data_IF_691755757341
#
_entry.id   IF_691755757341
#
_cell.length_a   1.000
_cell.length_b   1.000
_cell.length_c   1.000
_cell.angle_alpha   90.00
_cell.angle_beta   90.00
_cell.angle_gamma   90.00
#
_symmetry.space_group_name_H-M   'P 1'
#
loop_
_entity.id
_entity.type
_entity.pdbx_description
1 polymer ?
#
# COMPACT_ATOMS: atom_id res chain seq x y z
N UNK A 1 29.12 -22.34 -27.58
CA UNK A 1 29.17 -20.39 -27.89
C UNK A 1 27.80 -20.11 -27.59
N UNK A 2 27.52 -20.10 -26.16
CA UNK A 2 25.71 -19.43 -26.21
C UNK A 2 25.75 -18.02 -26.93
N UNK A 3 25.07 -18.11 -27.97
CA UNK A 3 24.66 -16.06 -28.10
C UNK A 3 23.68 -15.95 -27.32
N UNK A 4 24.39 -14.57 -26.45
CA UNK A 4 23.32 -13.31 -25.48
C UNK A 4 22.27 -13.09 -26.40
N UNK A 5 20.70 -13.26 -26.28
CA UNK A 5 19.76 -12.75 -26.63
C UNK A 5 19.75 -11.71 -26.20
N UNK A 6 19.76 -10.27 -26.43
CA UNK A 6 20.10 -9.32 -26.15
C UNK A 6 18.21 -8.89 -26.63
N UNK A 7 17.74 -8.60 -25.50
CA UNK A 7 15.92 -8.55 -25.07
C UNK A 7 15.99 -6.91 -25.64
N UNK A 8 14.67 -6.90 -26.57
CA UNK A 8 14.92 -5.66 -26.82
C UNK A 8 14.55 -4.54 -26.29
N UNK A 9 14.86 -3.58 -25.91
CA UNK A 9 14.89 -2.57 -25.55
C UNK A 9 13.31 -1.43 -26.03
N UNK A 10 12.44 -1.08 -24.96
CA UNK A 10 11.16 -0.91 -24.73
C UNK A 10 11.02 0.35 -25.68
N UNK A 11 10.63 0.75 -26.42
CA UNK A 11 10.39 2.33 -26.93
C UNK A 11 9.41 2.75 -26.54
N UNK A 12 9.71 4.04 -26.01
CA UNK A 12 8.66 4.68 -25.15
C UNK A 12 7.66 5.27 -26.26
N UNK A 13 6.58 5.23 -26.40
CA UNK A 13 5.59 5.76 -27.04
C UNK A 13 4.76 6.85 -26.68
N UNK A 14 5.30 7.86 -27.10
CA UNK A 14 4.34 9.46 -26.35
C UNK A 14 3.27 9.01 -26.55
N UNK A 15 2.86 9.36 -25.25
CA UNK A 15 1.21 9.53 -24.86
C UNK A 15 0.79 11.08 -25.28
N UNK A 16 -0.16 11.27 -25.41
CA UNK A 16 -1.09 12.63 -25.87
C UNK A 16 -2.45 12.76 -24.76
N UNK A 17 -1.92 13.79 -24.09
CA UNK A 17 -2.91 13.64 -22.62
C UNK A 17 -3.54 14.54 -23.36
N UNK A 18 -5.14 14.09 -23.46
CA UNK A 18 -6.41 14.70 -24.00
C UNK A 18 -7.30 14.79 -22.77
N UNK A 19 -7.50 14.62 -21.51
CA UNK A 19 -8.13 14.41 -20.33
C UNK A 19 -7.96 15.43 -19.54
N UNK A 20 -6.83 16.42 -19.90
CA UNK A 20 -6.64 17.48 -19.27
C UNK A 20 -7.90 18.69 -18.33
N UNK A 21 -8.19 18.78 -17.27
CA UNK A 21 -9.15 19.08 -16.44
C UNK A 21 -9.39 20.79 -17.12
N UNK A 22 -10.07 21.50 -17.17
CA UNK A 22 -9.72 22.81 -17.03
C UNK A 22 -9.71 23.36 -16.00
N UNK A 23 -8.08 23.81 -15.73
CA UNK A 23 -7.59 24.65 -15.02
C UNK A 23 -8.18 25.83 -14.52
N UNK A 24 -8.14 26.61 -12.96
CA UNK A 24 -8.86 27.45 -12.79
C UNK A 24 -7.80 28.70 -13.55
N UNK A 25 -8.41 29.73 -13.64
CA UNK A 25 -7.58 31.31 -13.66
C UNK A 25 -6.44 31.17 -12.78
N UNK A 26 -5.51 31.88 -13.01
CA UNK A 26 -4.22 31.86 -12.30
C UNK A 26 -4.44 32.79 -10.90
N UNK A 27 -5.43 33.54 -10.96
CA UNK A 27 -5.81 34.97 -10.40
C UNK A 27 -6.74 34.08 -9.08
N UNK A 28 -6.95 32.82 -8.74
CA UNK A 28 -7.85 32.42 -8.15
C UNK A 28 -7.01 31.13 -7.76
N UNK A 29 -5.58 31.19 -8.26
CA UNK A 29 -4.32 30.02 -7.18
C UNK A 29 -4.42 30.67 -6.16
N UNK A 30 -4.12 30.08 -5.08
CA UNK A 30 -3.19 30.42 -4.21
C UNK A 30 -1.84 29.85 -3.80
N UNK A 31 -1.19 30.65 -4.03
CA UNK A 31 0.55 31.05 -3.63
C UNK A 31 1.17 30.65 -2.23
N UNK A 32 1.29 29.30 -2.31
CA UNK A 32 2.38 28.40 -1.64
C UNK A 32 3.70 28.99 -1.51
N UNK A 33 4.38 28.89 -0.85
CA UNK A 33 5.94 29.02 -0.22
C UNK A 33 6.68 27.86 -1.11
N UNK A 34 7.69 28.44 -1.64
CA UNK A 34 8.62 27.34 -2.45
C UNK A 34 9.15 26.45 -1.81
N UNK A 35 8.97 26.29 -0.50
CA UNK A 35 9.33 25.21 0.78
C UNK A 35 7.71 24.40 1.32
N UNK A 36 6.92 24.22 0.21
CA UNK A 36 5.40 23.98 0.65
C UNK A 36 5.23 22.49 1.10
N UNK A 37 6.49 22.19 0.02
CA UNK A 37 6.71 20.34 0.19
C UNK A 37 7.39 19.89 1.46
N UNK A 38 6.60 19.12 2.21
CA UNK A 38 7.41 18.78 3.39
C UNK A 38 8.42 17.39 2.82
N UNK A 39 9.30 17.58 3.38
CA UNK A 39 10.93 17.00 2.98
C UNK A 39 10.50 15.23 2.20
N UNK A 40 11.29 14.87 1.52
CA UNK A 40 10.78 13.34 1.26
C UNK A 40 10.94 12.66 2.35
N UNK A 41 11.57 12.38 3.36
CA UNK A 41 11.54 11.57 4.33
C UNK A 41 10.10 11.55 5.06
N UNK A 42 9.46 12.39 4.93
CA UNK A 42 8.26 12.89 5.33
C UNK A 42 7.08 12.63 4.94
N UNK A 43 7.08 12.35 3.13
CA UNK A 43 6.00 11.98 2.66
C UNK A 43 6.04 10.56 2.27
N UNK A 44 7.09 9.79 3.27
CA UNK A 44 6.91 8.47 3.29
C UNK A 44 5.97 7.89 4.02
N UNK A 45 5.00 7.40 3.42
CA UNK A 45 3.70 6.64 4.91
C UNK A 45 4.49 5.76 5.66
N UNK A 46 4.62 6.29 7.16
CA UNK A 46 5.19 5.41 7.85
C UNK A 46 4.02 4.46 8.99
N UNK A 47 3.65 3.38 7.66
CA UNK A 47 2.75 2.29 8.10
C UNK A 47 3.64 2.27 9.54
N UNK A 48 2.52 1.77 10.54
CA UNK A 48 3.08 1.52 11.74
C UNK A 48 4.17 1.26 12.04
N UNK A 49 4.71 0.87 12.78
CA UNK A 49 5.75 0.02 13.19
C UNK A 49 5.40 -1.31 13.58
N UNK A 50 5.54 -2.23 12.38
CA UNK A 50 4.82 -3.57 12.74
C UNK A 50 5.90 -4.67 13.77
N UNK A 51 5.88 -4.73 14.78
CA UNK A 51 6.56 -5.51 15.34
C UNK A 51 6.53 -7.20 15.27
N UNK A 52 7.33 -8.10 14.72
CA UNK A 52 6.92 -9.39 14.65
C UNK A 52 7.18 -10.28 15.63
N UNK A 53 5.92 -10.73 15.67
CA UNK A 53 6.18 -12.21 16.71
C UNK A 53 5.86 -13.51 16.22
N UNK A 54 6.03 -14.65 17.18
CA UNK A 54 5.74 -16.14 16.63
C UNK A 54 4.37 -16.08 17.91
N UNK A 55 3.32 -16.55 17.42
CA UNK A 55 1.99 -16.93 18.17
C UNK A 55 1.39 -18.28 17.67
N UNK A 56 1.29 -19.24 18.67
CA UNK A 56 0.82 -20.46 18.63
C UNK A 56 -1.02 -20.74 18.40
N UNK A 57 -1.16 -21.21 17.54
CA UNK A 57 -2.91 -21.49 17.59
C UNK A 57 -3.18 -23.13 17.01
N UNK A 58 -3.71 -23.16 17.58
CA UNK A 58 -4.62 -24.90 17.44
C UNK A 58 -4.88 -24.63 16.10
N UNK A 59 -5.05 -26.02 15.17
CA UNK A 59 -5.38 -26.72 14.12
C UNK A 59 -7.07 -26.00 13.77
N UNK A 60 -7.94 -26.00 14.47
CA UNK A 60 -9.09 -25.60 14.02
C UNK A 60 -8.98 -24.10 13.74
N UNK A 61 -8.51 -23.38 14.93
CA UNK A 61 -8.69 -21.85 14.59
C UNK A 61 -7.28 -21.83 13.37
N UNK A 62 -6.38 -21.98 13.04
CA UNK A 62 -5.28 -22.05 11.89
C UNK A 62 -6.44 -22.55 10.49
N UNK A 63 -7.33 -23.43 10.42
CA UNK A 63 -7.92 -24.15 9.34
C UNK A 63 -8.86 -23.27 9.06
N UNK A 64 -9.47 -22.31 10.15
CA UNK A 64 -10.99 -21.78 10.23
C UNK A 64 -10.19 -20.46 9.26
N UNK A 65 -9.60 -19.67 9.37
CA UNK A 65 -8.92 -18.30 9.38
C UNK A 65 -8.39 -18.59 7.77
N UNK A 66 -8.06 -19.71 7.62
CA UNK A 66 -7.33 -20.14 6.17
C UNK A 66 -8.20 -20.21 5.24
N UNK A 67 -9.61 -20.72 5.55
CA UNK A 67 -10.38 -20.99 4.48
C UNK A 67 -10.78 -19.75 4.54
N UNK A 68 -11.35 -18.45 5.42
CA UNK A 68 -11.69 -17.38 5.48
C UNK A 68 -11.21 -15.96 4.79
N UNK A 69 -9.62 -16.64 4.44
CA UNK A 69 -8.49 -15.88 3.75
C UNK A 69 -8.88 -16.61 2.14
N UNK A 70 -9.33 -17.29 2.32
CA UNK A 70 -9.33 -17.77 0.76
C UNK A 70 -10.65 -17.46 -0.20
N UNK A 71 -11.86 -17.44 0.96
CA UNK A 71 -12.49 -16.56 0.30
C UNK A 71 -13.15 -15.11 0.28
N UNK A 72 -11.80 -14.36 1.07
CA UNK A 72 -12.05 -13.18 1.23
C UNK A 72 -11.04 -12.45 0.11
N UNK A 73 -9.91 -13.25 -0.32
CA UNK A 73 -8.75 -12.75 -1.20
C UNK A 73 -7.74 -11.91 -0.30
N UNK A 74 -8.19 -11.70 1.11
CA UNK A 74 -7.07 -11.39 1.93
C UNK A 74 -6.11 -12.22 2.43
N UNK A 75 -5.08 -11.71 2.74
CA UNK A 75 -3.76 -12.68 3.85
C UNK A 75 -4.37 -12.97 4.81
N UNK A 76 -4.37 -14.34 5.43
CA UNK A 76 -4.42 -15.35 6.58
C UNK A 76 -4.09 -14.13 7.98
N UNK A 77 -2.49 -13.27 7.57
CA UNK A 77 -2.09 -12.56 8.67
C UNK A 77 -2.79 -11.25 8.93
N UNK A 78 -3.17 -10.93 7.94
CA UNK A 78 -4.15 -9.60 7.72
C UNK A 78 -5.40 -9.89 8.87
N UNK A 79 -6.17 -11.00 8.72
CA UNK A 79 -7.29 -11.22 9.38
C UNK A 79 -6.98 -11.58 10.63
N UNK A 80 -5.96 -12.42 11.03
CA UNK A 80 -5.20 -12.62 12.44
C UNK A 80 -4.71 -11.27 13.02
N UNK A 81 -3.96 -10.56 12.24
CA UNK A 81 -3.83 -9.40 12.71
C UNK A 81 -5.45 -8.36 13.28
N UNK A 82 -6.18 -8.04 12.19
CA UNK A 82 -7.21 -7.53 12.44
C UNK A 82 -8.50 -7.60 13.85
N UNK A 83 -8.16 -9.28 14.03
CA UNK A 83 -9.10 -9.70 15.17
C UNK A 83 -8.54 -9.03 16.59
N UNK A 84 -6.99 -9.06 16.20
CA UNK A 84 -6.10 -8.83 17.59
C UNK A 84 -5.98 -7.44 17.88
N UNK A 85 -6.27 -6.74 16.73
CA UNK A 85 -6.47 -5.14 17.11
C UNK A 85 -7.68 -4.58 17.14
N UNK A 86 -9.04 -5.43 17.08
CA UNK A 86 -10.46 -4.76 17.39
C UNK A 86 -10.27 -5.32 19.18
N UNK A 87 -9.51 -6.42 19.37
CA UNK A 87 -9.63 -7.18 20.77
C UNK A 87 -9.08 -6.11 21.26
N UNK A 88 -7.81 -5.80 20.98
CA UNK A 88 -7.25 -4.50 21.96
C UNK A 88 -8.04 -3.10 22.38
N UNK A 89 -8.58 -2.78 20.69
CA UNK A 89 -9.33 -1.48 20.93
C UNK A 89 -10.29 -1.76 21.93
N UNK A 90 -11.11 -3.08 22.43
CA UNK A 90 -11.92 -2.81 23.07
C UNK A 90 -11.61 -3.23 24.60
N UNK A 91 -10.60 -3.79 24.94
CA UNK A 91 -9.90 -3.86 26.09
C UNK A 91 -8.99 -2.23 26.68
N UNK A 92 -8.90 -1.55 26.11
CA UNK A 92 -8.09 -0.57 26.22
C UNK A 92 -9.22 1.36 26.23
N UNK A 93 -10.47 0.68 26.42
CA UNK A 93 -11.58 1.35 26.85
C UNK A 93 -11.62 1.81 28.28
#
# INVERSE_FOLDING_TARGET
MSRKTDTPKQTWETVEYTDSPELPDIEDLQIVDKEFLPRPEELVFRGTETEYGTVSLDKETAAFFKNKAKESGASYQTLVRSILKEYVARQSR
#
